data_IF_041895912980
#
_entry.id   IF_041895912980
#
_cell.length_a   1.000
_cell.length_b   1.000
_cell.length_c   1.000
_cell.angle_alpha   90.00
_cell.angle_beta   90.00
_cell.angle_gamma   90.00
#
_symmetry.space_group_name_H-M   'P 1'
#
loop_
_entity.id
_entity.type
_entity.pdbx_description
1 polymer ?
#
# COMPACT_ATOMS: atom_id res chain seq x y z
N UNK A 1 0.29 0.77 -6.76
CA UNK A 1 0.41 2.00 -5.29
C UNK A 1 -0.90 3.02 -5.45
N UNK A 2 -1.43 4.10 -5.10
CA UNK A 2 -2.31 4.76 -5.41
C UNK A 2 -2.97 5.34 -6.51
N UNK A 3 -1.62 5.66 -7.16
CA UNK A 3 -2.00 6.73 -8.56
C UNK A 3 -1.96 5.05 -9.80
N UNK A 4 -1.74 3.83 -9.52
CA UNK A 4 -2.25 2.89 -9.86
C UNK A 4 -3.64 2.45 -9.98
N UNK A 5 -4.20 2.50 -8.47
CA UNK A 5 -5.80 2.04 -7.90
C UNK A 5 -6.54 3.38 -8.99
N UNK A 6 -5.79 4.78 -8.54
CA UNK A 6 -7.02 5.84 -10.03
C UNK A 6 -6.61 5.55 -11.06
N UNK A 7 -5.71 5.32 -11.98
CA UNK A 7 -5.93 4.62 -13.38
C UNK A 7 -6.64 3.15 -13.70
N UNK A 8 -6.87 2.53 -12.68
CA UNK A 8 -7.90 1.53 -13.18
C UNK A 8 -8.91 2.08 -12.95
N UNK A 9 -9.44 3.52 -11.71
CA UNK A 9 -10.86 3.97 -11.77
C UNK A 9 -11.07 4.85 -12.81
N UNK A 10 -10.46 5.39 -13.62
CA UNK A 10 -10.31 5.95 -14.54
C UNK A 10 -10.98 5.59 -15.84
N UNK A 11 -9.94 4.37 -16.02
CA UNK A 11 -10.53 3.82 -17.24
C UNK A 11 -12.22 3.23 -16.94
N UNK A 12 -12.33 2.30 -15.54
CA UNK A 12 -13.75 2.14 -15.42
C UNK A 12 -15.10 3.39 -15.73
N UNK A 13 -14.49 4.73 -15.06
CA UNK A 13 -15.26 5.89 -15.49
C UNK A 13 -15.52 5.88 -17.06
N UNK A 14 -14.70 5.90 -17.90
CA UNK A 14 -14.60 6.03 -19.23
C UNK A 14 -15.63 4.73 -19.74
N UNK A 15 -15.05 3.76 -18.96
CA UNK A 15 -16.16 2.67 -19.44
C UNK A 15 -16.39 2.54 -20.96
N UNK A 16 -15.53 2.42 -21.77
CA UNK A 16 -15.35 1.92 -23.31
C UNK A 16 -16.35 0.76 -23.81
N UNK A 17 -16.92 1.28 -24.23
CA UNK A 17 -18.40 0.21 -25.21
C UNK A 17 -18.95 -0.77 -23.83
N UNK A 18 -19.31 0.02 -22.66
CA UNK A 18 -19.85 -0.44 -21.21
C UNK A 18 -19.34 -1.84 -20.76
N UNK A 19 -18.31 -1.60 -20.76
CA UNK A 19 -17.89 -3.23 -20.80
C UNK A 19 -17.61 -3.24 -19.06
N UNK A 20 -17.69 -2.50 -18.40
CA UNK A 20 -17.71 -2.37 -16.89
C UNK A 20 -18.60 -2.68 -16.45
N UNK A 21 -19.99 -2.45 -16.82
CA UNK A 21 -21.47 -2.39 -16.43
C UNK A 21 -21.71 -3.96 -15.95
N UNK A 22 -22.24 -4.04 -14.79
CA UNK A 22 -22.68 -4.96 -13.77
C UNK A 22 -21.59 -6.08 -13.09
N UNK A 23 -20.09 -5.12 -13.61
CA UNK A 23 -19.15 -6.00 -13.31
C UNK A 23 -18.08 -5.27 -11.79
N UNK A 24 -17.91 -6.69 -11.15
CA UNK A 24 -16.81 -6.79 -9.79
C UNK A 24 -15.82 -7.01 -10.41
N UNK A 25 -14.86 -5.84 -10.02
CA UNK A 25 -13.71 -5.43 -10.86
C UNK A 25 -12.53 -5.47 -9.16
N UNK A 26 -11.48 -6.25 -9.36
CA UNK A 26 -10.49 -5.90 -8.05
C UNK A 26 -9.32 -5.53 -8.75
N UNK A 27 -9.40 -4.19 -7.88
CA UNK A 27 -7.76 -3.04 -8.42
C UNK A 27 -6.80 -3.72 -7.23
N UNK A 28 -5.95 -3.96 -7.43
CA UNK A 28 -4.78 -4.22 -6.25
C UNK A 28 -3.82 -4.63 -6.79
N UNK A 29 -2.31 -4.73 -6.57
CA UNK A 29 -1.00 -5.63 -6.91
C UNK A 29 -1.30 -6.96 -6.44
N UNK A 30 -1.65 -8.03 -7.15
CA UNK A 30 -1.12 -9.06 -6.66
C UNK A 30 0.51 -9.80 -6.09
N UNK A 31 1.12 -9.13 -7.24
CA UNK A 31 3.03 -8.96 -6.86
C UNK A 31 3.68 -8.57 -5.67
N UNK A 32 2.53 -7.93 -5.10
CA UNK A 32 2.96 -6.67 -3.55
C UNK A 32 2.71 -7.69 -2.71
N UNK A 33 2.41 -8.47 -2.45
CA UNK A 33 2.21 -9.45 -1.11
C UNK A 33 3.41 -9.59 -0.34
N UNK A 34 2.82 -8.94 1.28
CA UNK A 34 3.92 -9.15 2.31
C UNK A 34 3.37 -9.31 3.56
N UNK A 35 3.93 -9.87 4.74
CA UNK A 35 3.49 -9.74 6.23
C UNK A 35 3.94 -8.29 6.54
N UNK A 36 3.01 -8.35 7.63
CA UNK A 36 2.94 -6.84 8.18
C UNK A 36 4.56 -6.85 9.44
N UNK A 37 5.29 -7.76 9.16
CA UNK A 37 7.01 -7.76 10.24
C UNK A 37 7.57 -7.22 8.66
N UNK A 38 7.02 -7.79 7.15
CA UNK A 38 8.31 -7.90 6.44
C UNK A 38 7.79 -6.28 6.05
N UNK A 39 6.33 -5.70 6.20
CA UNK A 39 6.19 -4.24 5.78
C UNK A 39 6.54 -3.37 7.02
N UNK A 40 6.99 -3.89 8.36
CA UNK A 40 7.79 -2.99 9.05
C UNK A 40 8.82 -2.67 8.85
N UNK A 41 9.78 -3.93 8.46
CA UNK A 41 10.97 -4.04 8.67
C UNK A 41 11.30 -3.19 7.41
N UNK A 42 10.63 -3.26 6.37
CA UNK A 42 11.03 -2.37 4.59
C UNK A 42 10.57 -0.98 5.30
N UNK A 43 9.45 -0.22 6.21
CA UNK A 43 9.51 0.71 6.27
C UNK A 43 10.34 1.37 6.90
N UNK A 44 10.82 0.79 7.94
CA UNK A 44 12.24 1.19 9.08
C UNK A 44 13.30 1.05 8.09
N UNK A 45 13.67 0.43 7.29
CA UNK A 45 14.76 0.30 6.66
C UNK A 45 14.94 1.91 5.58
N UNK A 46 13.90 1.85 4.64
CA UNK A 46 13.41 3.15 4.15
C UNK A 46 13.36 4.38 5.21
N UNK A 47 13.44 4.57 6.34
CA UNK A 47 13.59 5.63 6.96
C UNK A 47 14.98 6.08 7.36
N UNK A 48 15.70 5.04 7.77
CA UNK A 48 16.82 4.88 8.23
C UNK A 48 17.62 5.61 6.50
N UNK A 49 17.81 5.23 5.61
CA UNK A 49 17.84 5.30 4.31
C UNK A 49 17.92 6.82 4.28
N UNK A 50 16.58 7.80 5.02
CA UNK A 50 16.05 8.42 4.42
C UNK A 50 17.45 9.75 4.65
N UNK A 51 17.47 10.90 3.68
CA UNK A 51 18.39 11.86 3.92
C UNK A 51 18.22 12.52 5.34
N UNK A 52 16.99 12.97 5.53
CA UNK A 52 16.82 13.68 6.63
C UNK A 52 16.79 12.66 8.49
N UNK A 53 16.65 11.49 7.91
CA UNK A 53 16.85 10.96 9.11
C UNK A 53 17.89 9.67 9.45
N UNK A 54 19.07 9.30 8.39
CA UNK A 54 19.76 8.36 8.06
C UNK A 54 20.74 8.69 9.17
N UNK A 55 21.18 9.98 9.59
CA UNK A 55 21.60 10.40 11.19
C UNK A 55 21.49 10.33 12.42
N UNK A 56 20.08 10.09 12.62
CA UNK A 56 19.18 10.03 14.03
C UNK A 56 20.30 8.78 14.73
N UNK A 57 19.91 9.16 16.35
CA UNK A 57 20.93 8.43 17.13
C UNK A 57 19.98 7.69 17.45
N UNK A 58 18.94 7.67 17.59
CA UNK A 58 18.07 6.89 17.85
C UNK A 58 17.14 6.46 16.72
N UNK A 59 16.45 4.92 16.78
CA UNK A 59 15.32 4.32 15.95
C UNK A 59 14.32 3.56 16.84
N UNK A 60 13.36 3.99 16.49
CA UNK A 60 11.73 3.18 17.30
C UNK A 60 12.13 1.42 16.78
N UNK A 61 11.93 0.59 17.66
CA UNK A 61 11.81 -0.94 17.64
C UNK A 61 10.62 -0.98 17.49
N UNK A 62 10.64 -2.56 16.71
CA UNK A 62 9.52 -3.37 15.83
C UNK A 62 9.55 -4.22 17.49
N UNK A 63 8.43 -4.04 17.94
CA UNK A 63 7.72 -5.11 18.62
C UNK A 63 6.50 -5.93 18.48
N UNK A 64 6.42 -7.02 19.14
CA UNK A 64 5.26 -8.00 18.93
C UNK A 64 4.46 -7.57 20.17
N UNK A 65 3.01 -7.46 19.88
CA UNK A 65 1.91 -7.53 20.89
C UNK A 65 0.81 -8.26 20.18
N UNK A 66 -0.10 -8.78 21.92
CA UNK A 66 -1.00 -9.38 21.09
C UNK A 66 -2.10 -9.02 20.86
N UNK A 67 -2.71 -9.45 19.52
CA UNK A 67 -3.88 -8.57 18.76
C UNK A 67 -5.01 -8.34 19.84
N UNK A 68 -5.40 -8.76 20.96
CA UNK A 68 -6.10 -8.36 22.49
C UNK A 68 -6.04 -7.56 22.93
N UNK A 69 -4.86 -6.76 23.72
CA UNK A 69 -3.96 -5.90 23.57
C UNK A 69 -4.45 -4.47 23.18
N UNK A 70 -3.92 -4.95 21.25
CA UNK A 70 -3.50 -4.22 20.55
C UNK A 70 -5.11 -3.32 20.11
N UNK A 71 -6.02 -5.02 19.72
CA UNK A 71 -7.32 -4.35 18.89
C UNK A 71 -8.78 -4.59 19.86
N UNK A 72 -8.19 -5.12 21.11
CA UNK A 72 -9.08 -5.73 22.26
C UNK A 72 -9.82 -6.84 21.60
N UNK A 73 -10.74 -7.34 22.57
CA UNK A 73 -11.38 -8.66 23.37
C UNK A 73 -12.02 -9.36 21.46
N UNK A 74 -11.67 -10.23 20.99
CA UNK A 74 -13.13 -10.84 20.00
C UNK A 74 -12.14 -10.14 18.86
N UNK A 75 -11.41 -9.43 18.67
CA UNK A 75 -10.82 -9.04 17.33
C UNK A 75 -10.28 -10.55 16.31
N UNK A 76 -10.43 -10.78 15.28
CA UNK A 76 -10.38 -11.45 14.11
C UNK A 76 -9.92 -11.00 13.11
N UNK A 77 -8.69 -11.19 12.29
CA UNK A 77 -8.56 -10.96 10.98
C UNK A 77 -8.13 -11.49 10.03
N UNK A 78 -7.83 -11.52 8.82
CA UNK A 78 -7.40 -12.25 7.49
C UNK A 78 -5.98 -12.41 7.51
N UNK A 79 -5.78 -13.67 7.23
CA UNK A 79 -4.59 -14.09 7.07
C UNK A 79 -3.54 -13.90 5.75
N UNK A 80 -4.15 -13.53 4.62
CA UNK A 80 -3.99 -13.35 3.38
C UNK A 80 -5.14 -12.86 2.67
N UNK A 81 -4.76 -11.67 1.96
CA UNK A 81 -5.31 -11.24 0.33
C UNK A 81 -4.85 -10.72 -0.80
N UNK A 82 -5.12 -11.79 -1.91
CA UNK A 82 -4.26 -11.32 -2.80
C UNK A 82 -5.48 -11.53 -3.80
N UNK A 83 -5.46 -10.20 -4.71
CA UNK A 83 -6.47 -9.91 -5.39
C UNK A 83 -6.58 -10.76 -6.84
N UNK A 84 -7.43 -11.64 -7.55
CA UNK A 84 -6.81 -11.77 -8.85
C UNK A 84 -7.33 -10.74 -9.60
N UNK A 85 -6.65 -9.69 -10.32
CA UNK A 85 -6.69 -8.81 -11.33
C UNK A 85 -7.26 -9.27 -12.99
N UNK A 86 -7.25 -10.64 -13.14
CA UNK A 86 -7.73 -11.30 -14.37
C UNK A 86 -9.20 -9.86 -14.77
N UNK A 87 -9.88 -9.76 -14.49
CA UNK A 87 -10.83 -9.02 -15.13
C UNK A 87 -10.42 -7.63 -15.31
N UNK A 88 -9.55 -7.30 -14.41
CA UNK A 88 -8.95 -5.72 -14.63
C UNK A 88 -8.22 -5.74 -16.03
N UNK A 89 -7.52 -6.30 -16.02
CA UNK A 89 -6.90 -6.68 -17.16
C UNK A 89 -7.63 -7.39 -18.76
N UNK A 90 -8.76 -7.84 -18.52
CA UNK A 90 -9.22 -8.66 -19.71
C UNK A 90 -10.58 -7.25 -19.91
N UNK A 91 -11.19 -6.37 -19.07
CA UNK A 91 -12.13 -5.52 -19.36
C UNK A 91 -11.66 -3.98 -19.58
N UNK A 92 -9.91 -3.87 -18.66
CA UNK A 92 -9.39 -2.52 -19.11
C UNK A 92 -8.57 -2.09 -19.49
N UNK A 93 -7.72 -3.43 -19.43
CA UNK A 93 -6.41 -3.58 -20.34
C UNK A 93 -5.44 -2.83 -19.03
N UNK A 94 -5.75 -3.00 -17.94
CA UNK A 94 -5.07 -2.35 -16.93
C UNK A 94 -4.18 -3.51 -16.36
N UNK A 95 -2.87 -2.79 -16.09
CA UNK A 95 -2.16 -3.90 -14.58
C UNK A 95 -1.11 -2.76 -13.73
N UNK A 96 -0.98 -3.42 -12.49
CA UNK A 96 -0.57 -2.29 -11.68
C UNK A 96 1.29 -2.20 -12.21
N UNK A 97 1.76 -0.94 -11.98
CA UNK A 97 3.11 -0.96 -12.32
C UNK A 97 4.09 -0.49 -11.21
N UNK A 98 3.73 -0.32 -10.10
CA UNK A 98 4.42 0.17 -9.06
C UNK A 98 4.43 -0.87 -7.87
N UNK A 99 6.06 -1.27 -7.53
CA UNK A 99 5.71 -2.55 -7.03
C UNK A 99 6.05 -2.02 -5.24
N UNK A 100 6.11 -2.96 -4.24
CA UNK A 100 5.73 -2.54 -3.19
C UNK A 100 6.93 -1.66 -2.45
N UNK A 101 8.19 -1.80 -2.74
CA UNK A 101 9.14 -0.69 -2.44
C UNK A 101 9.25 0.36 -2.69
N UNK A 102 9.05 0.45 -3.70
CA UNK A 102 9.05 2.03 -4.84
C UNK A 102 7.32 2.33 -3.86
N UNK A 103 6.55 2.04 -3.81
CA UNK A 103 4.76 2.69 -3.13
C UNK A 103 5.44 2.66 -1.68
N UNK A 104 6.15 2.09 -1.34
CA UNK A 104 6.78 2.31 0.57
C UNK A 104 7.47 3.29 0.27
N UNK A 105 8.37 3.98 -0.57
CA UNK A 105 9.33 5.12 -0.66
C UNK A 105 8.53 6.36 -0.98
N UNK A 106 7.86 6.42 -1.96
CA UNK A 106 7.08 7.10 -2.57
C UNK A 106 6.07 7.98 -1.38
N UNK A 107 5.14 7.00 -0.45
CA UNK A 107 4.20 7.10 0.63
C UNK A 107 5.01 7.61 1.74
N UNK A 108 6.24 7.04 2.53
CA UNK A 108 7.41 7.25 3.47
C UNK A 108 7.76 9.37 3.02
N UNK A 109 8.46 9.53 1.74
CA UNK A 109 8.70 10.85 1.60
C UNK A 109 7.66 11.88 1.87
N UNK A 110 6.40 11.70 1.13
CA UNK A 110 5.05 11.98 1.09
C UNK A 110 4.74 12.54 2.55
N UNK A 111 4.76 11.52 3.47
CA UNK A 111 4.56 11.98 5.12
C UNK A 111 5.70 12.55 5.51
N UNK A 112 6.89 12.54 5.31
CA UNK A 112 7.95 13.24 5.84
C UNK A 112 7.87 14.46 5.74
N UNK A 113 7.45 15.10 4.31
CA UNK A 113 7.75 16.17 3.65
C UNK A 113 6.33 17.28 4.68
N UNK A 114 5.06 16.16 4.42
CA UNK A 114 3.73 16.54 5.47
C UNK A 114 4.26 17.32 6.66
N UNK A 115 4.64 16.10 7.26
CA UNK A 115 5.10 16.51 8.89
C UNK A 115 5.91 17.72 9.09
N UNK A 116 6.96 18.13 8.02
CA UNK A 116 7.97 19.17 8.03
C UNK A 116 6.99 20.25 7.91
N UNK A 117 5.89 20.38 7.27
CA UNK A 117 5.17 21.79 7.12
C UNK A 117 3.90 22.06 8.35
N UNK A 118 3.76 21.34 8.83
CA UNK A 118 3.11 21.27 10.46
C UNK A 118 3.99 22.23 11.83
N UNK A 119 5.21 21.98 11.10
CA UNK A 119 6.27 22.45 12.30
C UNK A 119 7.19 23.91 12.21
N UNK A 120 6.38 24.58 11.44
CA UNK A 120 6.86 26.01 11.01
C UNK A 120 5.47 26.59 11.13
#
# INVERSE_FOLDING_TARGET
YVDDGIAALMKILENKNDVCKNQIINIGNPDNECSVQELAGILKKLFQEHPDHQNDSIYSEIIEVPADTYYGKGYQDIYTRKPSIEKARNLLGWEPKIDLLESMRLTLNSFLEENKAVTL
#
